data_IF_341254534527
#
_entry.id   IF_341254534527
#
_cell.length_a   1.000
_cell.length_b   1.000
_cell.length_c   1.000
_cell.angle_alpha   90.00
_cell.angle_beta   90.00
_cell.angle_gamma   90.00
#
_symmetry.space_group_name_H-M   'P 1'
#
loop_
_entity.id
_entity.type
_entity.pdbx_description
1 polymer ?
#
# COMPACT_ATOMS: atom_id res chain seq x y z
N UNK A 1 -15.54 -7.78 -35.32
CA UNK A 1 -16.62 -7.66 -35.87
C UNK A 1 -17.75 -8.74 -34.07
N UNK A 2 -17.43 -9.79 -34.04
CA UNK A 2 -17.75 -10.56 -33.07
C UNK A 2 -17.86 -9.66 -30.92
N UNK A 3 -16.24 -9.04 -30.98
CA UNK A 3 -16.30 -8.30 -29.79
C UNK A 3 -17.37 -6.52 -29.60
N UNK A 4 -18.02 -6.45 -30.45
CA UNK A 4 -18.64 -4.99 -30.29
C UNK A 4 -19.97 -5.55 -29.76
N UNK A 5 -20.78 -6.68 -29.85
CA UNK A 5 -21.80 -7.42 -29.66
C UNK A 5 -21.52 -7.31 -28.31
N UNK A 6 -20.76 -7.71 -27.59
CA UNK A 6 -20.51 -7.82 -25.54
C UNK A 6 -20.55 -6.74 -25.32
N UNK A 7 -19.58 -5.88 -25.63
CA UNK A 7 -20.22 -4.26 -25.35
C UNK A 7 -20.76 -3.31 -24.96
N UNK A 8 -22.04 -3.66 -26.26
CA UNK A 8 -23.38 -3.09 -26.63
C UNK A 8 -24.25 -3.84 -25.00
N UNK A 9 -24.34 -5.18 -24.87
CA UNK A 9 -24.91 -6.05 -23.81
C UNK A 9 -24.24 -5.36 -22.73
N UNK A 10 -23.28 -5.17 -22.25
CA UNK A 10 -22.46 -4.93 -21.03
C UNK A 10 -22.94 -3.65 -20.40
N UNK A 11 -23.14 -2.45 -21.60
CA UNK A 11 -23.54 -0.80 -21.44
C UNK A 11 -25.20 -0.80 -20.95
N UNK A 12 -25.82 -1.87 -21.36
CA UNK A 12 -27.02 -2.13 -21.80
C UNK A 12 -28.19 -2.39 -20.11
N UNK A 13 -27.08 -3.23 -19.91
CA UNK A 13 -27.03 -4.28 -18.48
C UNK A 13 -26.69 -2.63 -17.29
N UNK A 14 -25.34 -1.61 -17.79
CA UNK A 14 -24.83 -0.79 -16.99
C UNK A 14 -26.12 0.39 -16.89
N UNK A 15 -26.86 1.12 -17.83
CA UNK A 15 -28.03 1.35 -18.06
C UNK A 15 -29.33 1.72 -16.76
N UNK A 16 -29.65 0.21 -17.04
CA UNK A 16 -30.96 -0.76 -16.35
C UNK A 16 -30.34 -0.38 -14.87
N UNK A 17 -28.87 -0.54 -14.47
CA UNK A 17 -28.79 -0.61 -12.92
C UNK A 17 -28.53 0.67 -12.72
N UNK A 18 -27.96 1.45 -13.43
CA UNK A 18 -28.43 3.12 -13.32
C UNK A 18 -29.75 3.65 -13.04
N UNK A 19 -30.93 3.65 -13.62
CA UNK A 19 -31.97 3.33 -13.52
C UNK A 19 -32.80 3.04 -12.75
N UNK A 20 -32.58 1.14 -11.87
CA UNK A 20 -32.68 1.33 -11.17
C UNK A 20 -32.70 1.55 -9.04
N UNK A 21 -31.47 2.49 -9.49
CA UNK A 21 -30.55 3.20 -8.63
C UNK A 21 -31.26 4.60 -8.24
N UNK A 22 -31.60 4.88 -9.76
CA UNK A 22 -32.38 6.02 -9.47
C UNK A 22 -33.95 6.15 -8.71
N UNK A 23 -34.52 4.91 -8.86
CA UNK A 23 -35.96 4.62 -8.51
C UNK A 23 -35.92 4.34 -6.78
N UNK A 24 -34.66 3.78 -6.33
CA UNK A 24 -34.69 3.93 -5.25
C UNK A 24 -34.22 4.71 -4.21
N UNK A 25 -33.26 6.35 -4.97
CA UNK A 25 -33.10 7.26 -4.04
C UNK A 25 -34.41 7.88 -4.18
N UNK A 26 -35.66 7.79 -5.03
CA UNK A 26 -36.98 8.55 -4.99
C UNK A 26 -37.86 7.84 -4.10
N UNK A 27 -37.89 6.64 -3.70
CA UNK A 27 -38.73 5.97 -2.52
C UNK A 27 -38.39 6.86 -1.69
N UNK A 28 -36.95 7.14 -1.08
CA UNK A 28 -36.51 7.22 0.50
C UNK A 28 -36.84 8.47 0.32
N UNK A 29 -36.58 9.52 -0.78
CA UNK A 29 -36.75 10.60 -0.43
C UNK A 29 -38.59 11.36 0.08
N UNK A 30 -39.41 10.38 0.15
CA UNK A 30 -40.82 10.39 0.43
C UNK A 30 -41.13 9.97 1.54
N UNK A 31 -39.83 8.95 2.30
CA UNK A 31 -39.97 8.33 3.67
C UNK A 31 -40.33 9.25 4.65
N UNK A 32 -40.28 10.49 4.42
CA UNK A 32 -40.34 11.42 5.99
C UNK A 32 -41.63 11.99 6.40
N UNK A 33 -42.44 11.65 6.96
CA UNK A 33 -43.08 12.61 8.06
C UNK A 33 -43.69 11.58 9.15
N UNK A 34 -43.71 12.49 10.55
CA UNK A 34 -44.24 11.92 11.61
C UNK A 34 -43.70 10.95 12.38
N UNK A 35 -43.06 12.08 13.14
CA UNK A 35 -42.64 11.71 14.85
C UNK A 35 -42.83 13.14 15.66
N UNK A 36 -44.27 13.22 16.19
CA UNK A 36 -44.21 14.41 17.20
C UNK A 36 -43.77 13.20 18.21
N UNK A 37 -43.58 14.89 19.49
CA UNK A 37 -43.47 14.17 20.63
C UNK A 37 -42.69 13.71 21.25
N UNK A 38 -42.21 14.17 22.08
CA UNK A 38 -42.34 14.24 23.87
C UNK A 38 -40.76 14.71 24.20
N UNK A 39 -41.38 16.27 24.81
CA UNK A 39 -39.77 17.23 25.56
C UNK A 39 -39.81 16.69 26.80
N UNK A 40 -38.52 16.42 27.05
CA UNK A 40 -38.10 16.16 28.40
C UNK A 40 -36.77 16.71 28.44
N UNK A 41 -36.77 17.55 28.99
CA UNK A 41 -35.93 18.87 29.62
C UNK A 41 -34.68 17.39 30.69
N UNK A 42 -33.54 17.61 30.34
CA UNK A 42 -32.81 16.86 31.51
C UNK A 42 -31.46 17.60 31.04
N UNK A 43 -30.73 18.17 31.55
CA UNK A 43 -29.10 18.77 32.02
C UNK A 43 -28.48 18.47 31.13
N UNK A 44 -28.01 19.44 29.98
CA UNK A 44 -26.50 19.42 29.49
C UNK A 44 -25.14 19.49 30.13
N UNK A 45 -24.76 18.41 29.79
CA UNK A 45 -23.59 18.10 30.08
C UNK A 45 -22.64 17.65 28.67
N UNK A 46 -22.21 18.50 27.99
CA UNK A 46 -21.13 18.32 27.06
C UNK A 46 -20.68 16.86 26.89
N UNK A 47 -20.53 16.10 26.60
CA UNK A 47 -19.79 15.55 25.75
C UNK A 47 -19.78 15.42 24.01
N UNK A 48 -18.87 16.25 24.14
CA UNK A 48 -18.60 16.97 22.31
C UNK A 48 -18.14 15.44 21.57
N UNK A 49 -18.89 14.24 21.52
CA UNK A 49 -19.14 13.20 21.26
C UNK A 49 -19.50 13.52 19.67
N UNK A 50 -17.99 14.03 19.20
CA UNK A 50 -18.42 14.25 16.96
C UNK A 50 -18.02 12.48 17.23
N UNK A 51 -18.94 11.62 17.41
CA UNK A 51 -18.81 10.19 16.87
C UNK A 51 -19.56 10.76 15.60
N UNK A 52 -18.89 10.90 14.62
CA UNK A 52 -19.26 11.04 13.15
C UNK A 52 -19.77 10.02 12.66
N UNK A 53 -20.64 9.57 12.64
CA UNK A 53 -21.60 9.00 12.30
C UNK A 53 -20.94 7.93 11.02
N UNK A 54 -19.52 7.79 11.21
CA UNK A 54 -19.07 6.81 10.24
C UNK A 54 -19.28 5.81 9.37
N UNK A 55 -20.19 6.13 8.34
CA UNK A 55 -21.19 5.39 7.66
C UNK A 55 -20.64 4.35 7.02
N UNK A 56 -20.70 2.78 7.61
CA UNK A 56 -19.42 2.31 7.13
C UNK A 56 -18.78 2.06 5.95
N UNK A 57 -17.72 2.52 5.29
CA UNK A 57 -16.94 3.06 4.14
C UNK A 57 -16.04 1.71 3.63
N UNK A 58 -16.00 0.89 4.56
CA UNK A 58 -15.77 -0.07 4.64
C UNK A 58 -15.67 -1.81 4.84
N UNK A 59 -16.24 -2.07 4.29
CA UNK A 59 -16.55 -3.39 4.41
C UNK A 59 -15.82 -4.86 4.68
N UNK A 60 -14.58 -4.24 4.65
CA UNK A 60 -13.28 -5.43 4.81
C UNK A 60 -13.57 -5.42 6.51
N UNK A 61 -13.70 -4.43 6.82
CA UNK A 61 -14.16 -4.81 8.44
C UNK A 61 -15.24 -5.90 8.73
N UNK A 62 -16.02 -6.00 8.17
CA UNK A 62 -16.79 -7.62 8.72
C UNK A 62 -16.29 -8.47 7.65
N UNK A 63 -15.22 -8.81 7.19
CA UNK A 63 -14.66 -9.50 5.95
C UNK A 63 -14.54 -10.96 6.74
N UNK A 64 -14.63 -11.26 7.89
CA UNK A 64 -14.25 -12.18 8.96
C UNK A 64 -15.61 -12.55 9.30
N UNK A 65 -16.52 -14.15 9.05
CA UNK A 65 -17.50 -14.43 9.00
C UNK A 65 -17.83 -14.62 10.99
N UNK A 66 -16.53 -15.21 11.16
CA UNK A 66 -16.50 -15.72 12.80
C UNK A 66 -16.73 -13.98 13.81
N UNK A 67 -16.96 -12.69 13.08
CA UNK A 67 -17.33 -11.76 13.94
C UNK A 67 -18.25 -11.10 14.62
N UNK A 68 -18.80 -10.89 15.61
CA UNK A 68 -20.18 -10.95 16.01
C UNK A 68 -20.74 -9.18 14.34
N UNK A 69 -19.67 -8.21 14.37
CA UNK A 69 -19.98 -7.61 13.15
C UNK A 69 -20.86 -7.92 12.35
N UNK A 70 -20.26 -9.16 11.51
CA UNK A 70 -20.42 -9.92 10.34
C UNK A 70 -21.84 -10.55 10.43
N UNK A 71 -21.96 -11.29 12.02
CA UNK A 71 -23.06 -11.96 12.35
C UNK A 71 -24.30 -10.94 12.11
N UNK A 72 -23.84 -9.71 13.06
CA UNK A 72 -25.11 -8.58 13.45
C UNK A 72 -25.30 -8.26 11.78
N UNK A 73 -24.81 -8.09 11.08
CA UNK A 73 -24.88 -7.35 9.51
C UNK A 73 -25.97 -8.52 8.93
N UNK A 74 -25.42 -9.77 9.06
CA UNK A 74 -26.19 -10.90 8.44
C UNK A 74 -27.52 -11.13 8.84
N UNK A 75 -28.11 -10.51 10.15
CA UNK A 75 -29.43 -10.88 11.06
C UNK A 75 -30.11 -9.86 10.70
N UNK A 76 -29.66 -8.37 9.69
CA UNK A 76 -30.37 -7.76 9.20
C UNK A 76 -31.22 -8.58 7.96
N UNK A 77 -32.42 -7.98 7.83
CA UNK A 77 -33.30 -8.33 6.88
C UNK A 77 -33.28 -6.89 5.56
N UNK A 78 -32.72 -7.35 4.27
CA UNK A 78 -32.46 -6.12 3.93
C UNK A 78 -32.67 -6.77 2.34
N UNK A 79 -33.38 -6.41 1.10
CA UNK A 79 -33.58 -6.76 -0.10
C UNK A 79 -31.92 -6.38 -1.35
N UNK A 80 -31.39 -5.63 -0.35
CA UNK A 80 -30.06 -5.14 -1.88
C UNK A 80 -29.23 -4.22 -0.51
N UNK A 81 -27.78 -4.88 -1.00
CA UNK A 81 -26.81 -4.54 0.05
C UNK A 81 -25.51 -3.80 -1.13
N UNK A 82 -24.97 -2.64 -0.83
CA UNK A 82 -24.01 -2.29 -1.59
C UNK A 82 -22.97 -2.07 -0.59
N UNK A 83 -21.20 -2.93 -0.55
CA UNK A 83 -20.30 -2.97 -0.04
C UNK A 83 -19.33 -2.26 -0.53
N UNK A 84 -18.80 -1.01 0.14
CA UNK A 84 -18.36 -0.54 -0.17
C UNK A 84 -16.52 -0.43 0.26
N UNK A 85 -15.56 -0.67 -0.14
CA UNK A 85 -13.87 -0.77 0.22
C UNK A 85 -13.56 -0.33 -1.20
N UNK A 86 -11.69 -0.01 -0.30
CA UNK A 86 -11.05 0.44 -1.60
C UNK A 86 -10.19 -0.74 -1.63
N UNK A 87 -9.94 -1.69 -1.00
CA UNK A 87 -9.37 -3.54 -0.63
C UNK A 87 -10.43 -4.09 -0.71
N UNK A 88 -11.12 -5.19 -1.39
CA UNK A 88 -11.72 -6.53 -1.48
C UNK A 88 -10.60 -7.58 -1.31
N UNK A 89 -10.27 -7.19 -0.93
CA UNK A 89 -9.09 -8.53 -0.81
C UNK A 89 -7.60 -7.91 0.06
N UNK A 90 -7.45 -8.08 1.47
CA UNK A 90 -6.46 -7.56 2.35
C UNK A 90 -5.55 -8.64 2.59
N UNK A 91 -5.58 -9.83 2.15
CA UNK A 91 -4.73 -10.75 3.02
C UNK A 91 -4.91 -12.16 1.85
N UNK A 92 -6.52 -12.40 2.11
CA UNK A 92 -7.08 -13.92 1.70
C UNK A 92 -7.87 -13.94 0.75
N UNK A 93 -7.87 -15.00 0.05
CA UNK A 93 -9.67 -14.81 -0.76
C UNK A 93 -10.85 -15.44 0.07
N UNK A 94 -10.24 -15.69 1.55
CA UNK A 94 -11.41 -15.84 2.63
C UNK A 94 -11.85 -14.39 2.75
N UNK A 95 -11.27 -13.51 2.77
CA UNK A 95 -11.65 -12.35 3.07
C UNK A 95 -12.60 -11.77 2.50
N UNK A 96 -12.77 -12.64 0.70
CA UNK A 96 -13.88 -12.35 -0.18
C UNK A 96 -15.75 -12.98 0.34
N UNK A 97 -14.65 -14.32 1.05
CA UNK A 97 -16.13 -15.09 1.57
C UNK A 97 -16.86 -14.43 2.13
N UNK A 98 -16.26 -14.06 3.85
CA UNK A 98 -17.01 -13.08 4.66
C UNK A 98 -17.92 -12.00 4.26
N UNK A 99 -17.06 -11.12 3.21
CA UNK A 99 -17.53 -10.10 2.89
C UNK A 99 -19.17 -10.54 2.18
N UNK A 100 -18.93 -11.68 0.79
CA UNK A 100 -19.98 -11.68 -0.01
C UNK A 100 -21.31 -12.41 1.07
N UNK A 101 -20.64 -12.94 1.98
CA UNK A 101 -21.82 -13.52 2.93
C UNK A 101 -22.95 -12.44 3.52
N UNK A 102 -22.19 -10.80 3.10
CA UNK A 102 -23.01 -9.94 3.55
C UNK A 102 -24.47 -9.36 2.51
N UNK A 103 -23.89 -10.22 1.08
CA UNK A 103 -24.78 -9.97 0.36
C UNK A 103 -26.29 -10.44 0.46
N UNK A 104 -27.61 -9.89 0.12
CA UNK A 104 -28.80 -10.51 0.49
C UNK A 104 -28.82 -12.15 0.28
N UNK A 105 -29.63 -13.18 1.64
CA UNK A 105 -29.79 -13.83 1.36
C UNK A 105 -28.38 -14.82 1.89
N UNK A 106 -27.32 -14.25 2.03
CA UNK A 106 -26.01 -14.63 2.66
C UNK A 106 -24.98 -14.59 1.21
N UNK A 107 -25.34 -14.24 -0.09
CA UNK A 107 -24.86 -14.09 -0.55
C UNK A 107 -24.37 -15.81 -2.01
N UNK A 108 -23.64 -15.75 -2.80
CA UNK A 108 -23.03 -16.69 -3.15
C UNK A 108 -22.37 -18.21 -2.95
N UNK A 109 -22.15 -17.84 -1.32
CA UNK A 109 -21.47 -18.61 -0.56
C UNK A 109 -22.43 -18.68 0.70
N UNK A 110 -22.50 -20.04 1.20
CA UNK A 110 -23.40 -20.71 2.87
C UNK A 110 -21.99 -20.32 3.85
N UNK A 111 -21.11 -20.59 3.48
CA UNK A 111 -19.87 -20.48 4.52
C UNK A 111 -18.49 -20.82 3.99
N UNK A 112 -17.48 -20.34 4.66
CA UNK A 112 -16.19 -20.19 4.31
C UNK A 112 -15.35 -21.46 3.40
N UNK A 113 -16.13 -22.69 4.03
CA UNK A 113 -16.02 -24.22 3.52
C UNK A 113 -16.21 -24.13 1.81
N UNK A 114 -17.43 -24.11 2.07
CA UNK A 114 -17.96 -23.83 0.34
C UNK A 114 -17.19 -23.32 -0.33
N UNK A 115 -16.84 -21.52 -0.32
CA UNK A 115 -15.76 -20.93 -1.21
C UNK A 115 -14.82 -21.58 -1.03
N UNK A 116 -13.85 -22.38 -0.28
CA UNK A 116 -13.33 -22.90 -0.32
C UNK A 116 -12.73 -24.19 -1.09
N UNK A 117 -13.76 -25.00 -0.81
CA UNK A 117 -14.30 -26.31 -1.74
C UNK A 117 -14.22 -25.45 -3.31
N UNK A 118 -14.93 -24.74 -3.45
CA UNK A 118 -15.01 -24.36 -5.15
C UNK A 118 -13.68 -23.41 -5.77
N UNK A 119 -12.71 -22.94 -4.96
CA UNK A 119 -11.46 -22.51 -5.21
C UNK A 119 -9.98 -23.69 -4.99
N UNK A 120 -10.27 -24.78 -4.49
CA UNK A 120 -9.50 -25.47 -4.59
C UNK A 120 -9.01 -26.68 -5.48
N UNK A 121 -7.85 -25.87 -5.72
CA UNK A 121 -7.02 -26.63 -7.13
C UNK A 121 -6.54 -27.78 -6.59
N UNK A 122 -6.88 -28.76 -6.99
CA UNK A 122 -6.27 -30.37 -6.89
C UNK A 122 -4.80 -30.58 -7.95
N UNK A 123 -3.91 -30.67 -6.89
CA UNK A 123 -2.35 -30.61 -7.46
C UNK A 123 -2.30 -31.78 -8.34
N UNK A 124 -1.33 -31.80 -9.55
CA UNK A 124 -1.26 -32.56 -10.58
C UNK A 124 -0.62 -33.51 -9.85
N UNK A 125 -0.12 -33.70 -8.82
CA UNK A 125 0.52 -34.82 -8.06
C UNK A 125 -0.31 -35.26 -7.56
N UNK A 126 -1.70 -35.00 -7.47
CA UNK A 126 -2.80 -35.97 -6.75
C UNK A 126 -2.95 -35.88 -5.09
N UNK A 127 -1.47 -35.16 -4.64
CA UNK A 127 -0.85 -35.20 -3.19
C UNK A 127 -1.26 -33.49 -2.89
N UNK A 128 -2.54 -33.54 -2.48
CA UNK A 128 -3.16 -32.17 -1.70
C UNK A 128 -3.65 -31.22 -2.73
N UNK A 129 -4.11 -30.39 -2.06
CA UNK A 129 -4.46 -28.95 -2.55
C UNK A 129 -3.13 -27.80 -2.58
N UNK A 130 -3.37 -26.99 -3.96
CA UNK A 130 -2.68 -25.78 -4.33
C UNK A 130 -3.71 -24.64 -4.23
N UNK A 131 -3.15 -23.53 -3.18
CA UNK A 131 -3.56 -22.28 -2.91
C UNK A 131 -3.68 -21.68 -4.58
N UNK A 132 -4.52 -20.98 -4.63
CA UNK A 132 -4.42 -20.26 -6.08
C UNK A 132 -4.32 -19.44 -6.83
N UNK A 133 -3.13 -19.27 -5.74
CA UNK A 133 -2.09 -18.22 -6.14
C UNK A 133 -1.05 -18.93 -7.39
N UNK A 134 -0.84 -20.13 -7.63
CA UNK A 134 0.08 -21.21 -7.99
C UNK A 134 -0.39 -22.23 -9.17
N UNK A 135 -1.81 -22.28 -9.60
CA UNK A 135 -2.21 -23.06 -10.95
C UNK A 135 -3.08 -22.40 -12.08
N UNK A 136 -2.72 -22.33 -12.75
CA UNK A 136 -2.90 -21.40 -14.12
C UNK A 136 -4.14 -21.83 -14.86
N UNK A 137 -3.92 -20.52 -15.43
CA UNK A 137 -5.29 -20.05 -16.81
C UNK A 137 -6.80 -20.76 -16.09
N UNK A 138 -7.35 -22.19 -16.08
CA UNK A 138 -8.88 -22.30 -16.02
C UNK A 138 -9.74 -22.24 -14.44
N UNK A 139 -8.47 -21.75 -13.49
CA UNK A 139 -8.78 -22.71 -12.12
C UNK A 139 -9.13 -21.06 -12.02
N UNK A 140 -8.68 -19.78 -12.18
CA UNK A 140 -8.77 -18.49 -11.95
C UNK A 140 -10.32 -18.31 -12.85
N UNK A 141 -11.04 -18.59 -13.78
CA UNK A 141 -12.20 -18.32 -14.65
C UNK A 141 -12.74 -18.12 -13.83
N UNK A 142 -13.22 -19.08 -12.43
CA UNK A 142 -14.61 -18.93 -11.72
C UNK A 142 -14.73 -17.88 -10.63
N UNK A 143 -13.49 -17.31 -10.08
CA UNK A 143 -13.22 -16.47 -9.01
C UNK A 143 -12.82 -15.05 -10.23
N UNK A 144 -12.43 -14.99 -11.54
CA UNK A 144 -12.60 -13.87 -11.94
C UNK A 144 -14.23 -13.38 -12.69
N UNK A 145 -15.10 -14.47 -13.07
CA UNK A 145 -16.49 -14.39 -13.71
C UNK A 145 -17.14 -13.97 -12.10
N UNK A 146 -16.99 -14.10 -11.10
CA UNK A 146 -17.46 -14.06 -9.90
C UNK A 146 -16.95 -12.67 -9.46
N UNK A 147 -15.93 -12.43 -9.15
CA UNK A 147 -15.67 -11.06 -9.13
C UNK A 147 -16.19 -9.67 -10.37
N UNK A 148 -16.22 -10.52 -10.96
CA UNK A 148 -16.84 -9.50 -12.48
C UNK A 148 -18.12 -9.30 -11.88
N UNK A 149 -19.12 -9.84 -11.71
CA UNK A 149 -20.59 -10.08 -11.69
C UNK A 149 -20.87 -8.91 -10.59
N UNK A 150 -19.94 -9.03 -9.59
CA UNK A 150 -20.52 -8.42 -7.89
C UNK A 150 -19.43 -7.09 -7.92
N UNK A 151 -18.46 -7.38 -8.35
CA UNK A 151 -17.62 -6.16 -7.95
C UNK A 151 -17.44 -5.19 -9.08
N UNK A 152 -18.07 -3.61 -8.83
CA UNK A 152 -17.68 -2.56 -9.35
C UNK A 152 -16.45 -1.85 -9.29
N UNK A 153 -15.20 -1.71 -10.48
CA UNK A 153 -14.24 -1.15 -9.78
C UNK A 153 -13.64 -0.48 -10.72
N UNK A 154 -12.88 0.70 -10.69
CA UNK A 154 -12.45 1.76 -11.36
C UNK A 154 -10.73 1.82 -11.00
N UNK A 155 -10.12 1.60 -12.38
CA UNK A 155 -8.59 1.34 -12.10
C UNK A 155 -8.08 2.51 -12.32
N UNK A 156 -7.70 2.50 -11.88
CA UNK A 156 -6.85 3.98 -11.34
C UNK A 156 -5.97 4.86 -12.93
N UNK A 157 -5.81 3.39 -13.70
CA UNK A 157 -5.31 3.97 -15.09
C UNK A 157 -6.43 4.97 -15.85
N UNK A 158 -7.95 4.75 -15.81
CA UNK A 158 -8.57 5.06 -15.76
C UNK A 158 -8.62 7.31 -15.53
N UNK A 159 -7.83 6.93 -14.17
CA UNK A 159 -7.57 8.46 -14.03
C UNK A 159 -5.84 8.78 -14.20
N UNK A 160 -6.24 10.59 -14.71
CA UNK A 160 -5.22 10.91 -15.01
C UNK A 160 -4.19 11.30 -14.52
N UNK A 161 -3.43 10.07 -13.72
CA UNK A 161 -2.99 10.80 -12.45
C UNK A 161 -1.48 10.93 -12.74
N UNK A 162 -0.93 11.74 -12.08
CA UNK A 162 0.60 11.53 -12.04
C UNK A 162 0.89 10.48 -12.08
N UNK A 163 2.45 9.63 -12.75
CA UNK A 163 3.02 8.97 -12.59
C UNK A 163 3.48 8.53 -10.89
N UNK A 164 3.06 7.72 -10.05
CA UNK A 164 3.84 6.98 -8.93
C UNK A 164 5.30 6.75 -9.62
N UNK A 165 5.78 8.03 -8.32
CA UNK A 165 7.26 7.70 -8.23
C UNK A 165 7.60 6.96 -6.77
N UNK A 166 8.29 5.87 -7.02
CA UNK A 166 8.18 5.01 -5.77
C UNK A 166 10.09 5.62 -5.83
N UNK A 167 10.66 6.35 -4.26
CA UNK A 167 11.38 6.76 -4.03
C UNK A 167 12.06 5.59 -2.76
N UNK A 168 12.88 4.51 -3.35
CA UNK A 168 13.46 3.48 -2.69
C UNK A 168 14.62 4.03 -1.83
N UNK A 169 15.41 4.36 -0.56
CA UNK A 169 16.13 4.84 0.25
C UNK A 169 16.48 4.07 1.34
N UNK A 170 18.15 3.70 0.79
CA UNK A 170 18.62 2.87 1.67
C UNK A 170 19.16 3.28 2.43
N UNK A 171 18.83 3.34 3.65
CA UNK A 171 19.67 3.23 5.18
C UNK A 171 20.66 2.03 5.17
N UNK A 172 21.90 3.16 5.95
CA UNK A 172 23.06 2.34 6.60
C UNK A 172 22.57 2.28 8.03
N UNK A 173 22.63 1.30 8.69
CA UNK A 173 22.35 1.21 10.32
C UNK A 173 23.66 1.26 10.52
N UNK A 174 24.92 1.34 9.46
CA UNK A 174 26.52 1.01 10.61
C UNK A 174 26.74 2.24 10.76
N UNK A 175 26.08 3.67 10.28
CA UNK A 175 26.41 4.45 10.98
C UNK A 175 25.15 5.27 12.26
N UNK A 176 25.84 5.97 13.16
CA UNK A 176 25.22 6.36 14.19
C UNK A 176 23.62 6.12 14.41
N UNK A 177 23.36 5.14 15.46
CA UNK A 177 21.91 5.31 15.44
C UNK A 177 20.65 6.23 15.70
N UNK A 178 21.42 7.05 16.59
CA UNK A 178 20.99 8.71 16.62
C UNK A 178 20.39 8.79 15.49
N UNK A 179 20.61 8.70 13.82
CA UNK A 179 20.74 9.28 12.52
C UNK A 179 19.45 8.57 11.93
N UNK A 180 18.96 7.21 12.09
CA UNK A 180 18.16 6.05 11.71
C UNK A 180 16.93 6.51 12.88
N UNK A 181 17.08 6.42 13.88
CA UNK A 181 16.07 7.07 14.44
C UNK A 181 15.17 8.57 14.21
N UNK A 182 16.26 9.52 13.76
CA UNK A 182 16.20 11.03 13.66
C UNK A 182 15.20 10.61 11.99
N UNK A 183 15.43 10.20 11.24
CA UNK A 183 14.91 9.62 10.06
C UNK A 183 13.69 9.20 9.87
N UNK A 184 13.21 7.66 10.47
CA UNK A 184 12.35 7.51 11.24
C UNK A 184 11.12 8.34 11.70
N UNK A 185 11.72 9.03 12.47
CA UNK A 185 11.03 10.22 13.04
C UNK A 185 10.52 11.03 12.27
N UNK A 186 11.70 11.50 11.18
CA UNK A 186 10.66 12.74 10.38
C UNK A 186 9.93 11.82 9.32
N UNK A 187 10.03 10.41 8.88
CA UNK A 187 9.18 9.85 8.33
C UNK A 187 8.13 9.81 8.87
N UNK A 188 7.93 9.39 9.94
CA UNK A 188 6.21 9.04 10.69
C UNK A 188 5.42 10.64 10.51
N UNK A 189 6.58 11.43 11.23
CA UNK A 189 5.89 13.02 11.45
C UNK A 189 5.21 13.58 9.65
N UNK A 190 5.92 13.02 8.58
CA UNK A 190 5.27 13.28 7.13
C UNK A 190 4.10 12.45 6.92
N UNK A 191 4.21 10.96 7.41
CA UNK A 191 3.03 10.23 7.40
C UNK A 191 1.63 10.69 7.97
N UNK A 192 2.37 11.30 9.17
CA UNK A 192 1.11 11.80 10.25
C UNK A 192 0.53 13.22 9.54
N UNK A 193 0.88 14.48 8.68
CA UNK A 193 1.02 15.57 7.97
C UNK A 193 0.30 15.06 6.93
N UNK A 194 0.18 13.74 6.05
CA UNK A 194 -0.48 13.85 4.82
C UNK A 194 -1.42 13.38 4.79
N UNK A 195 -2.03 12.17 5.91
CA UNK A 195 -3.00 12.01 6.49
C UNK A 195 -4.12 12.59 7.26
N UNK A 196 -3.50 13.74 7.85
CA UNK A 196 -4.53 15.23 7.85
C UNK A 196 -4.74 15.94 7.38
N UNK A 197 -3.94 16.53 5.75
CA UNK A 197 -3.99 16.88 4.80
C UNK A 197 -4.67 16.15 3.96
N UNK A 198 -5.39 15.12 4.17
CA UNK A 198 -6.35 13.93 3.27
C UNK A 198 -7.62 14.30 4.17
N UNK A 199 -7.56 13.99 5.25
CA UNK A 199 -9.18 14.83 5.96
C UNK A 199 -9.50 15.73 6.10
N UNK A 200 -8.70 17.55 5.77
CA UNK A 200 -8.76 18.59 5.84
C UNK A 200 -8.71 19.23 4.63
N UNK A 201 -8.06 18.64 3.84
CA UNK A 201 -8.50 19.00 1.96
C UNK A 201 -7.39 20.17 2.00
N UNK A 202 -5.90 20.01 3.03
CA UNK A 202 -5.46 21.70 3.32
C UNK A 202 -4.24 21.34 2.81
N UNK A 203 -4.18 22.43 1.90
CA UNK A 203 -2.80 22.18 1.22
C UNK A 203 -1.48 22.41 1.87
N UNK A 204 -1.25 23.11 2.73
CA UNK A 204 0.23 23.46 4.28
C UNK A 204 0.14 22.25 4.42
N UNK A 205 -1.15 21.16 5.01
CA UNK A 205 -0.26 19.56 5.54
C UNK A 205 0.37 19.39 4.85
N UNK A 206 0.33 19.25 3.03
CA UNK A 206 0.99 18.59 2.57
C UNK A 206 2.44 19.18 2.35
N UNK A 207 2.74 20.42 2.39
CA UNK A 207 4.06 21.14 2.50
C UNK A 207 4.54 21.15 3.32
N UNK A 208 4.05 20.79 4.64
CA UNK A 208 4.59 19.56 6.14
C UNK A 208 5.38 18.76 5.72
N UNK A 209 4.58 17.79 5.20
CA UNK A 209 5.10 16.46 5.06
C UNK A 209 5.91 16.19 4.09
N UNK A 210 6.30 16.71 2.77
CA UNK A 210 7.03 16.76 2.01
C UNK A 210 8.29 17.51 2.62
N UNK A 211 7.90 18.96 3.49
CA UNK A 211 9.26 19.19 4.17
C UNK A 211 9.93 18.34 4.93
N UNK A 212 9.36 17.49 6.21
CA UNK A 212 9.81 16.35 6.54
C UNK A 212 10.32 15.63 5.81
N UNK A 213 10.05 14.99 4.45
CA UNK A 213 10.69 14.02 3.94
C UNK A 213 11.92 14.60 3.21
N UNK A 214 11.83 15.82 2.58
CA UNK A 214 13.31 16.19 2.28
C UNK A 214 14.43 16.29 3.44
N UNK A 215 14.16 17.33 4.74
CA UNK A 215 14.84 16.56 5.90
C UNK A 215 15.14 15.62 6.26
N UNK A 216 14.44 14.17 5.98
CA UNK A 216 14.59 12.81 6.11
C UNK A 216 15.89 12.18 4.92
N UNK A 217 15.74 12.88 3.79
CA UNK A 217 16.60 12.46 2.72
C UNK A 217 18.25 13.35 2.81
N UNK A 218 17.86 14.20 2.90
CA UNK A 218 19.22 15.10 3.83
C UNK A 218 20.17 14.35 4.22
N UNK A 219 19.46 13.34 5.53
CA UNK A 219 20.16 12.69 6.82
C UNK A 219 20.34 12.25 6.11
N UNK A 220 19.74 10.75 5.23
CA UNK A 220 20.23 9.49 4.66
C UNK A 220 21.33 9.82 3.72
N UNK A 221 21.37 11.18 3.21
CA UNK A 221 22.65 11.11 2.05
C UNK A 221 23.86 11.56 3.05
N UNK A 222 23.81 12.28 3.78
CA UNK A 222 25.14 13.04 4.97
C UNK A 222 25.64 11.06 5.20
N UNK A 223 24.26 10.13 5.68
CA UNK A 223 24.92 8.96 6.29
C UNK A 223 25.41 8.28 5.75
N UNK A 224 24.97 7.93 4.58
CA UNK A 224 25.75 7.33 3.24
C UNK A 224 27.03 7.76 2.85
N UNK A 225 27.08 9.15 2.55
CA UNK A 225 28.72 9.78 2.53
C UNK A 225 29.43 10.03 4.06
N UNK A 226 28.96 9.75 5.05
CA UNK A 226 29.74 9.11 6.22
C UNK A 226 30.24 7.59 5.91
N UNK A 227 29.72 6.58 5.86
CA UNK A 227 29.71 5.32 5.61
C UNK A 227 30.81 5.10 4.34
N UNK A 228 30.70 6.19 3.32
CA UNK A 228 31.26 5.77 2.17
C UNK A 228 32.90 6.03 2.37
N UNK A 229 32.75 6.88 3.53
CA UNK A 229 33.59 7.86 3.53
C UNK A 229 35.00 6.67 4.59
N UNK A 230 33.91 6.49 5.67
CA UNK A 230 34.67 5.26 6.57
C UNK A 230 35.16 4.08 5.50
N UNK A 231 34.07 3.24 5.13
CA UNK A 231 34.99 2.21 3.92
C UNK A 231 36.30 2.49 3.32
N UNK A 232 36.22 3.93 2.51
CA UNK A 232 37.62 4.57 1.77
C UNK A 232 38.77 4.39 2.84
N UNK A 233 38.44 5.11 3.94
CA UNK A 233 39.58 4.74 4.81
C UNK A 233 40.28 3.65 5.52
N UNK A 234 39.00 2.65 5.70
CA UNK A 234 39.40 1.12 6.22
C UNK A 234 40.50 0.55 5.27
N UNK A 235 39.81 0.71 4.00
CA UNK A 235 40.33 -0.13 2.77
C UNK A 235 42.05 1.08 2.42
N UNK A 236 42.02 2.03 2.63
CA UNK A 236 43.33 2.65 2.12
C UNK A 236 44.63 2.61 3.52
N UNK A 237 44.05 2.19 4.68
CA UNK A 237 44.66 1.54 6.10
C UNK A 237 45.29 0.56 5.67
N UNK A 238 44.15 -0.73 5.49
CA UNK A 238 44.51 -2.17 5.09
C UNK A 238 45.53 -2.51 3.62
N UNK A 239 45.18 -1.46 2.35
CA UNK A 239 46.47 -1.19 1.85
C UNK A 239 47.87 -0.79 2.23
N UNK A 240 47.62 0.64 3.42
CA UNK A 240 49.07 0.52 3.75
C UNK A 240 49.77 -0.44 4.36
N UNK A 241 48.90 -1.01 5.42
CA UNK A 241 49.27 -2.26 6.08
C UNK A 241 50.13 -4.02 5.14
N UNK A 242 49.33 -3.77 4.29
CA UNK A 242 49.90 -4.59 3.13
C UNK A 242 51.12 -4.27 2.41
N UNK A 243 51.31 -2.81 1.92
CA UNK A 243 52.50 -2.63 1.56
C UNK A 243 53.60 -2.34 2.63
N UNK A 244 53.41 -2.02 4.00
CA UNK A 244 54.53 -2.31 5.03
C UNK A 244 54.53 -3.88 4.85
N UNK A 245 53.80 -4.54 4.55
CA UNK A 245 54.46 -5.90 4.32
C UNK A 245 54.92 -6.53 3.55
N UNK A 246 54.80 -6.13 2.58
CA UNK A 246 54.93 -6.34 1.28
C UNK A 246 57.06 -5.91 1.03
N UNK A 247 57.16 -4.56 1.71
CA UNK A 247 58.61 -4.06 1.96
C UNK A 247 59.30 -4.85 3.10
N UNK A 248 58.86 -5.58 4.03
CA UNK A 248 59.31 -6.47 5.00
C UNK A 248 59.39 -7.39 4.12
N UNK A 249 58.50 -8.64 4.05
CA UNK A 249 58.93 -9.95 3.41
C UNK A 249 59.06 -9.91 2.13
N UNK A 250 59.65 -8.94 1.16
CA UNK A 250 59.75 -8.82 -0.48
C UNK A 250 58.87 -9.95 -1.06
N UNK A 251 57.56 -10.08 -0.15
CA UNK A 251 56.17 -10.55 -1.08
C UNK A 251 55.22 -10.09 -1.87
N UNK A 252 55.75 -10.33 -3.48
CA UNK A 252 54.82 -9.88 -4.31
C UNK A 252 53.77 -9.86 -4.58
N UNK A 253 52.99 -11.14 -3.50
CA UNK A 253 51.40 -10.91 -3.25
C UNK A 253 50.72 -9.73 -2.30
N UNK A 254 51.54 -9.55 -1.19
CA UNK A 254 51.12 -8.26 -0.38
C UNK A 254 50.99 -7.01 -1.73
N UNK A 255 51.60 -6.95 -2.25
CA UNK A 255 52.26 -5.80 -3.03
C UNK A 255 50.11 -5.94 -4.26
N UNK A 256 50.60 -7.04 -4.49
CA UNK A 256 49.34 -6.75 -5.40
C UNK A 256 48.09 -6.83 -4.67
N UNK A 257 48.07 -7.25 -3.22
CA UNK A 257 46.37 -7.15 -2.51
C UNK A 257 46.82 -5.70 -2.40
N UNK A 258 47.57 -4.86 -1.61
CA UNK A 258 47.55 -3.55 -1.62
C UNK A 258 47.02 -2.37 -3.31
N UNK A 259 47.42 -2.91 -4.13
CA UNK A 259 46.96 -2.44 -5.13
C UNK A 259 45.29 -2.45 -5.63
N UNK A 260 44.90 -3.60 -5.22
CA UNK A 260 43.22 -4.62 -5.60
C UNK A 260 42.47 -3.44 -4.68
N UNK A 261 43.00 -3.27 -3.33
CA UNK A 261 42.28 -2.38 -2.05
C UNK A 261 42.22 -1.01 -2.43
N UNK A 262 43.52 -0.25 -2.96
CA UNK A 262 43.21 1.17 -3.57
C UNK A 262 42.81 1.36 -4.51
N UNK A 263 42.31 0.36 -5.70
CA UNK A 263 41.53 0.53 -6.85
C UNK A 263 39.88 0.11 -6.22
N UNK A 264 39.85 -0.45 -5.64
CA UNK A 264 38.76 -0.84 -4.97
C UNK A 264 38.25 0.32 -4.32
N UNK A 265 38.80 1.49 -3.46
CA UNK A 265 39.13 2.28 -2.62
C UNK A 265 38.33 3.60 -3.87
N UNK A 266 39.29 3.09 -5.03
CA UNK A 266 38.90 4.87 -5.61
C UNK A 266 37.74 4.56 -6.66
N UNK A 267 37.35 2.79 -6.94
CA UNK A 267 36.11 2.82 -7.33
C UNK A 267 34.77 3.56 -6.27
N UNK A 268 35.13 3.34 -4.95
CA UNK A 268 33.78 3.49 -4.04
C UNK A 268 33.96 5.31 -4.26
N UNK A 269 35.03 6.07 -3.79
CA UNK A 269 35.53 7.39 -4.19
C UNK A 269 34.59 7.97 -5.54
N UNK A 270 34.57 7.21 -6.44
CA UNK A 270 34.08 7.53 -7.82
C UNK A 270 32.94 7.40 -8.05
N UNK A 271 32.32 6.95 -7.47
CA UNK A 271 30.70 6.91 -7.01
C UNK A 271 29.61 7.45 -5.89
N UNK A 272 30.03 8.90 -5.88
CA UNK A 272 30.07 9.75 -5.22
C UNK A 272 28.36 9.44 -4.54
N UNK A 273 27.55 9.59 -3.46
CA UNK A 273 25.97 9.57 -3.59
C UNK A 273 25.46 10.57 -4.52
N UNK A 274 24.50 10.40 -4.91
CA UNK A 274 23.83 11.13 -6.18
C UNK A 274 23.73 12.71 -5.45
N UNK A 275 23.66 13.20 -4.68
CA UNK A 275 23.81 15.23 -4.32
C UNK A 275 25.27 15.47 -5.16
N UNK A 276 25.99 14.61 -4.67
CA UNK A 276 27.66 15.46 -5.42
C UNK A 276 27.90 15.67 -6.83
N UNK A 277 26.61 14.77 -7.71
CA UNK A 277 26.98 15.03 -8.94
C UNK A 277 26.65 16.32 -9.59
N UNK A 278 25.58 16.82 -8.69
CA UNK A 278 24.80 17.92 -9.22
C UNK A 278 25.78 19.13 -8.79
N UNK A 279 26.50 18.94 -7.81
CA UNK A 279 27.59 20.20 -7.57
C UNK A 279 28.41 20.07 -8.41
N UNK A 280 29.32 19.00 -8.50
CA UNK A 280 30.52 19.09 -9.14
C UNK A 280 30.20 19.38 -10.35
N UNK A 281 28.65 18.90 -11.51
CA UNK A 281 28.25 19.52 -12.41
C UNK A 281 28.59 21.07 -12.42
N UNK A 282 27.61 21.50 -11.66
CA UNK A 282 27.92 23.57 -11.70
C UNK A 282 29.02 24.17 -11.43
N UNK A 283 30.13 23.29 -10.22
CA UNK A 283 31.23 23.78 -9.95
C UNK A 283 32.53 23.77 -11.49
N UNK A 284 31.82 22.25 -12.49
CA UNK A 284 32.74 22.49 -14.06
C UNK A 284 31.98 23.38 -14.69
N UNK A 285 30.71 24.06 -14.35
CA UNK A 285 30.22 24.68 -15.15
C UNK A 285 30.72 26.65 -15.30
N UNK A 286 31.32 26.50 -13.85
CA UNK A 286 31.60 27.94 -13.23
C UNK A 286 33.57 28.70 -13.85
N UNK A 287 34.04 26.96 -14.05
CA UNK A 287 35.32 27.26 -14.32
C UNK A 287 35.99 27.14 -16.02
#
# INVERSE_FOLDING_TARGET
>A
MRHEAGFAEIVAVWENVIQGLKRVEATFVHGESNRDGDDGDDEDKGDDGDDEDEWEDESHLAKRETTLLNQAIRSLKYGVALLLTGTPIFNTWRDLAGQFMLLPGGGPFNDLSHLTELIRVKKPNGNGYAPLGGVGGQHRALPNHLLASLVIARPKSQLRLQPVVTHVVDVNFNSERASAVRIELLVKKARDALFKSREEANGDSYKIAIGHLRRAQVDIDSNNERASAIKIEFLVEKARDALFKSREEANGDSYKIAIALLRRARVEAANPPLHRASEIGREISRR
#
